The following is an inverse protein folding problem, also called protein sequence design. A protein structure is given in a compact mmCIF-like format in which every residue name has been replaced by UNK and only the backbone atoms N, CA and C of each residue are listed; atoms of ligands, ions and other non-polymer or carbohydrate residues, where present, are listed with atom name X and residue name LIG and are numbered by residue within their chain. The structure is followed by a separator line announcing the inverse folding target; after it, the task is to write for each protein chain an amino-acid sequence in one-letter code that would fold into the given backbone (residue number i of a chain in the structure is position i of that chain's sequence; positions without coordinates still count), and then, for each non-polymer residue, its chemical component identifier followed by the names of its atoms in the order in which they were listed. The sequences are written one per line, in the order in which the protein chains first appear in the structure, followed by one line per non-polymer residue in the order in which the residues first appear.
data_IF_410763552806
#
_entry.id   IF_410763552806
#
_cell.length_a   1.000
_cell.length_b   1.000
_cell.length_c   1.000
_cell.angle_alpha   90.00
_cell.angle_beta   90.00
_cell.angle_gamma   90.00
#
_symmetry.space_group_name_H-M   'P 1'
#
loop_
_entity.id
_entity.type
_entity.pdbx_description
1 polymer ?
#
# COMPACT_ATOMS: atom_id res chain seq x y z
N UNK A 1 8.69 17.07 12.69
CA UNK A 1 7.83 16.59 13.15
C UNK A 1 6.98 15.05 12.31
N UNK A 2 6.67 13.87 12.99
CA UNK A 2 6.12 12.98 12.33
C UNK A 2 4.78 13.33 11.99
N UNK A 3 4.36 12.55 10.81
CA UNK A 3 2.80 12.75 10.30
C UNK A 3 2.20 11.31 10.80
N UNK A 4 0.88 11.19 11.15
CA UNK A 4 0.10 10.56 11.75
C UNK A 4 -0.64 9.43 10.38
N UNK A 5 -0.68 8.55 10.65
CA UNK A 5 -1.48 7.46 9.92
C UNK A 5 -2.19 6.17 10.49
N UNK A 6 -3.23 6.65 10.95
CA UNK A 6 -4.07 5.41 12.06
C UNK A 6 -3.97 4.06 11.31
N UNK A 7 -4.09 3.25 11.94
CA UNK A 7 -4.78 1.78 11.50
C UNK A 7 -5.75 1.36 11.62
N UNK A 8 -6.92 0.87 10.56
CA UNK A 8 -8.22 0.79 10.34
C UNK A 8 -8.40 -0.37 11.22
N UNK A 9 -7.59 -1.54 10.92
CA UNK A 9 -8.01 -2.86 11.36
C UNK A 9 -8.38 -2.92 12.97
N UNK A 10 -8.14 -2.30 13.63
CA UNK A 10 -8.67 -2.01 15.08
C UNK A 10 -9.73 -2.05 15.45
N UNK A 11 -10.58 -0.76 14.47
CA UNK A 11 -11.71 -0.41 15.04
C UNK A 11 -13.18 -0.81 13.57
N UNK A 12 -12.29 -0.70 12.52
CA UNK A 12 -12.71 -1.13 11.26
C UNK A 12 -14.29 -0.80 10.59
N UNK A 13 -14.56 0.51 11.68
CA UNK A 13 -15.97 1.55 11.30
C UNK A 13 -15.68 3.10 10.67
N UNK A 14 -15.88 3.22 9.03
CA UNK A 14 -15.34 4.49 8.37
C UNK A 14 -15.94 5.82 8.97
N UNK A 15 -16.62 5.93 10.55
CA UNK A 15 -17.29 6.93 10.52
C UNK A 15 -15.73 7.32 11.59
N UNK A 16 -15.26 6.69 11.94
CA UNK A 16 -13.89 6.38 13.04
C UNK A 16 -12.62 6.92 11.98
N UNK A 17 -12.86 6.58 11.22
CA UNK A 17 -11.64 7.16 10.01
C UNK A 17 -11.65 8.47 9.63
N UNK A 18 -13.22 9.18 9.53
CA UNK A 18 -13.35 10.30 8.93
C UNK A 18 -12.83 11.36 10.36
N UNK A 19 -13.05 10.66 11.40
CA UNK A 19 -13.06 11.40 12.81
C UNK A 19 -11.53 11.75 12.54
N UNK A 20 -10.71 10.83 12.38
CA UNK A 20 -9.60 11.15 12.33
C UNK A 20 -8.51 11.61 11.40
N UNK A 21 -9.51 11.66 10.08
CA UNK A 21 -8.88 12.44 9.03
C UNK A 21 -8.93 13.91 9.61
N UNK A 22 -10.41 14.31 10.22
CA UNK A 22 -10.47 16.06 10.54
C UNK A 22 -9.76 15.74 11.70
N UNK A 23 -9.49 15.19 12.05
CA UNK A 23 -8.57 15.35 13.02
C UNK A 23 -6.88 15.69 13.31
N UNK A 24 -6.69 15.62 11.88
CA UNK A 24 -5.46 16.38 10.87
C UNK A 24 -4.50 14.69 10.66
N UNK A 25 -4.93 13.42 10.73
CA UNK A 25 -4.36 12.34 10.33
C UNK A 25 -4.39 12.50 8.52
N UNK A 26 -2.72 11.97 8.33
CA UNK A 26 -2.53 12.52 6.43
C UNK A 26 -3.24 11.13 5.45
N UNK A 27 -4.17 10.29 6.38
CA UNK A 27 -4.78 9.53 5.48
C UNK A 27 -5.03 8.16 6.28
N UNK A 28 -5.07 6.69 6.61
CA UNK A 28 -5.61 5.41 7.13
C UNK A 28 -4.67 4.61 6.15
N UNK A 29 -4.35 3.95 7.30
CA UNK A 29 -3.64 2.32 7.29
C UNK A 29 -4.61 1.24 7.28
N UNK A 30 -4.67 0.66 6.25
CA UNK A 30 -5.40 -1.21 6.70
C UNK A 30 -4.64 -2.07 6.93
N UNK A 31 -5.36 -3.70 6.80
CA UNK A 31 -4.33 -4.73 6.50
C UNK A 31 -4.73 -5.30 5.36
N UNK A 32 -5.49 -5.16 5.13
CA UNK A 32 -6.30 -6.11 3.98
C UNK A 32 -7.18 -5.18 2.40
N UNK A 33 -7.27 -6.05 1.19
CA UNK A 33 -7.95 -5.15 0.54
C UNK A 33 -9.62 -4.87 0.50
N UNK A 34 -10.09 -5.68 0.93
CA UNK A 34 -11.44 -5.70 1.45
C UNK A 34 -11.17 -4.02 2.57
N UNK A 35 -10.84 -3.99 3.38
CA UNK A 35 -10.55 -2.65 4.43
C UNK A 35 -10.35 -1.86 3.68
N UNK A 36 -9.59 -1.46 2.89
CA UNK A 36 -9.31 -0.52 1.92
C UNK A 36 -10.32 0.04 1.13
N UNK A 37 -11.14 -1.02 0.43
CA UNK A 37 -12.43 -0.67 -0.31
C UNK A 37 -13.55 -0.32 0.30
N UNK A 38 -13.53 -0.72 1.85
CA UNK A 38 -14.49 0.27 2.63
C UNK A 38 -14.28 1.50 3.10
N UNK A 39 -12.68 1.80 2.80
CA UNK A 39 -12.41 2.95 3.27
C UNK A 39 -12.35 4.18 1.99
N UNK A 40 -12.27 3.85 0.81
CA UNK A 40 -12.03 4.53 -0.38
C UNK A 40 -13.46 4.66 -0.71
N UNK A 41 -14.52 3.69 -0.81
CA UNK A 41 -15.82 3.64 -1.04
C UNK A 41 -16.52 4.86 0.16
N UNK A 42 -16.29 4.75 1.04
CA UNK A 42 -16.56 6.01 1.85
C UNK A 42 -16.07 7.09 1.58
N UNK A 43 -15.08 7.62 1.07
CA UNK A 43 -14.64 8.84 0.64
C UNK A 43 -13.35 8.95 1.78
N UNK A 44 -12.45 8.03 1.88
CA UNK A 44 -11.34 8.28 2.13
C UNK A 44 -10.14 7.76 1.24
N UNK A 45 -9.85 9.50 0.47
CA UNK A 45 -9.14 9.59 -0.73
C UNK A 45 -7.28 8.83 0.11
N UNK A 46 -7.07 8.57 1.05
CA UNK A 46 -5.67 8.44 1.16
C UNK A 46 -5.39 6.82 2.14
N UNK A 47 -5.19 5.97 1.36
CA UNK A 47 -5.16 4.45 1.99
C UNK A 47 -3.82 3.81 1.45
N UNK A 48 -3.24 3.66 3.09
CA UNK A 48 -1.90 2.36 2.76
C UNK A 48 -2.57 0.97 2.95
N UNK A 49 -2.41 0.17 2.13
CA UNK A 49 -2.25 -1.53 2.93
C UNK A 49 -1.40 -2.07 3.18
N UNK A 50 -0.32 -2.07 4.26
CA UNK A 50 0.44 -2.03 5.12
C UNK A 50 0.59 -3.82 5.29
N UNK A 51 0.20 -3.95 3.93
CA UNK A 51 0.34 -5.76 3.64
C UNK A 51 0.81 -6.24 2.50
N UNK A 52 1.41 -7.49 1.82
CA UNK A 52 1.27 -7.42 0.50
C UNK A 52 -0.16 -8.14 -0.20
N UNK A 53 -0.42 -7.93 -1.35
CA UNK A 53 -1.01 -8.24 -2.00
C UNK A 53 -0.98 -8.86 -2.90
N UNK A 54 -1.05 -10.80 -2.94
CA UNK A 54 -0.92 -11.45 -4.03
C UNK A 54 -2.01 -12.09 -4.35
N UNK A 55 -2.02 -12.55 -5.70
CA UNK A 55 -2.81 -13.16 -6.50
C UNK A 55 -3.17 -12.46 -7.31
N UNK A 56 -4.25 -12.86 -8.92
CA UNK A 56 -4.46 -12.18 -10.00
C UNK A 56 -5.51 -11.15 -9.69
N UNK A 57 -6.69 -11.84 -8.90
CA UNK A 57 -8.11 -11.39 -9.10
C UNK A 57 -8.03 -10.09 -7.61
N UNK A 58 -7.17 -10.25 -6.70
CA UNK A 58 -6.79 -9.20 -5.58
C UNK A 58 -6.04 -8.17 -6.08
N UNK A 59 -5.02 -8.43 -6.90
CA UNK A 59 -4.43 -7.04 -7.89
C UNK A 59 -5.09 -6.45 -8.53
N UNK A 60 -5.70 -7.35 -9.61
CA UNK A 60 -7.06 -6.82 -10.71
C UNK A 60 -7.72 -5.74 -9.59
N UNK A 61 -8.25 -6.03 -8.90
CA UNK A 61 -8.85 -5.61 -8.16
C UNK A 61 -8.34 -4.03 -7.20
N UNK A 62 -7.09 -4.22 -6.68
CA UNK A 62 -5.93 -3.32 -6.24
C UNK A 62 -6.12 -1.87 -7.27
N UNK A 63 -5.68 -2.76 -8.54
CA UNK A 63 -5.83 -1.63 -9.65
C UNK A 63 -6.88 -1.19 -9.50
N UNK A 64 -8.04 -1.12 -9.26
CA UNK A 64 -9.28 -0.93 -10.31
C UNK A 64 -10.07 -0.03 -8.72
N UNK A 65 -9.40 -0.38 -7.64
CA UNK A 65 -9.41 0.78 -6.48
C UNK A 65 -8.56 1.99 -6.67
N UNK A 66 -7.77 1.48 -7.15
CA UNK A 66 -7.00 2.98 -7.27
C UNK A 66 -7.45 4.30 -7.88
N UNK A 67 -8.80 4.28 -8.24
CA UNK A 67 -9.50 5.13 -9.28
C UNK A 67 -10.17 6.08 -8.20
N UNK A 68 -10.05 5.50 -7.08
CA UNK A 68 -11.21 6.17 -5.98
C UNK A 68 -10.37 7.14 -4.87
N UNK A 69 -8.72 7.19 -5.35
CA UNK A 69 -7.96 7.62 -3.81
C UNK A 69 -6.45 7.58 -4.34
N UNK A 70 -5.52 8.15 -3.69
CA UNK A 70 -4.50 7.71 -3.12
C UNK A 70 -4.08 6.28 -2.93
N UNK A 71 -3.75 5.58 -3.46
CA UNK A 71 -3.97 3.76 -2.77
C UNK A 71 -2.41 3.17 -2.83
N UNK A 72 -1.92 3.04 -1.39
CA UNK A 72 -0.84 2.57 -1.72
C UNK A 72 -0.45 0.83 -1.07
N UNK A 73 0.74 0.48 -1.51
CA UNK A 73 0.42 -0.84 -1.14
C UNK A 73 1.76 -1.16 -0.62
N UNK A 74 2.17 -1.97 0.13
CA UNK A 74 3.78 -2.76 0.58
C UNK A 74 4.14 -4.09 -0.09
N UNK A 75 5.15 -4.32 -0.70
CA UNK A 75 5.99 -4.88 -1.66
C UNK A 75 7.57 -5.25 -0.88
N UNK A 76 7.60 -7.04 -1.01
CA UNK A 76 8.59 -7.03 -0.47
C UNK A 76 9.61 -8.13 -1.66
N UNK A 77 8.55 -8.82 -3.12
CA UNK A 77 9.17 -9.55 -3.43
C UNK A 77 8.73 -8.58 -5.11
N UNK A 78 10.11 -8.91 -5.83
CA UNK A 78 9.86 -8.64 -7.19
C UNK A 78 8.95 -9.09 -7.94
N UNK A 79 8.77 -10.20 -7.95
CA UNK A 79 7.66 -10.83 -8.63
C UNK A 79 6.04 -10.28 -8.71
N UNK A 80 6.03 -10.12 -7.26
CA UNK A 80 4.36 -9.69 -6.99
C UNK A 80 4.58 -7.86 -7.36
N UNK A 81 5.60 -7.17 -7.36
CA UNK A 81 5.90 -5.79 -7.69
C UNK A 81 5.40 -5.45 -9.19
N UNK A 82 6.08 -6.15 -9.94
CA UNK A 82 5.81 -6.56 -11.27
C UNK A 82 4.59 -6.94 -11.87
N UNK A 83 3.63 -8.12 -11.22
CA UNK A 83 2.38 -7.95 -11.37
C UNK A 83 1.39 -6.92 -11.25
N UNK A 84 1.33 -6.17 -9.72
CA UNK A 84 1.00 -5.18 -9.67
C UNK A 84 1.26 -3.90 -10.69
N UNK A 85 2.35 -3.52 -11.29
CA UNK A 85 2.61 -3.17 -11.96
C UNK A 85 2.19 -2.67 -13.21
N UNK A 86 2.06 -4.38 -13.86
CA UNK A 86 1.72 -4.55 -15.41
C UNK A 86 -0.43 -4.77 -15.00
N UNK A 87 -1.01 -4.73 -13.63
CA UNK A 87 -2.38 -4.80 -13.11
C UNK A 87 -2.73 -3.23 -13.67
N UNK A 88 -1.63 -2.27 -12.64
CA UNK A 88 -1.72 -0.78 -12.79
C UNK A 88 -1.97 -0.14 -14.38
N UNK A 89 -0.95 -0.61 -15.13
CA UNK A 89 -1.12 -0.56 -16.37
C UNK A 89 -2.38 -0.77 -17.23
N UNK A 90 -2.50 -1.92 -16.73
CA UNK A 90 -3.60 -2.53 -17.86
C UNK A 90 -4.94 -1.62 -17.28
N UNK A 91 -4.90 -1.04 -15.97
CA UNK A 91 -6.52 -0.41 -15.42
C UNK A 91 -5.95 1.78 -15.79
N UNK A 92 -4.66 1.70 -16.14
CA UNK A 92 -4.70 3.09 -16.78
C UNK A 92 -4.28 4.07 -15.52
N UNK A 93 -3.81 3.33 -14.13
CA UNK A 93 -3.58 3.87 -12.93
C UNK A 93 -2.22 3.65 -12.21
N UNK A 94 -1.99 4.61 -11.62
CA UNK A 94 -0.57 3.89 -10.86
C UNK A 94 -1.17 4.11 -9.77
N UNK A 95 0.12 2.77 -8.61
CA UNK A 95 -0.52 2.90 -7.36
C UNK A 95 1.14 3.01 -6.50
N UNK A 96 1.11 3.67 -5.69
CA UNK A 96 1.94 4.21 -5.08
C UNK A 96 2.43 2.75 -4.02
N UNK A 97 3.79 2.49 -3.51
CA UNK A 97 4.52 1.18 -3.40
C UNK A 97 4.93 1.50 -2.65
N UNK A 98 4.89 0.81 -1.18
CA UNK A 98 6.42 0.77 -0.15
C UNK A 98 7.11 -0.55 -0.14
N UNK A 99 8.93 -0.12 0.13
CA UNK A 99 9.23 -1.80 0.27
C UNK A 99 9.28 -2.17 2.07
N UNK A 100 9.00 -3.30 2.29
CA UNK A 100 8.69 -3.79 3.63
C UNK A 100 9.77 -4.44 3.72
N UNK A 101 10.69 -3.93 4.72
CA UNK A 101 12.24 -4.25 5.25
C UNK A 101 12.16 -4.93 6.50
N UNK A 102 11.94 -6.37 6.75
CA UNK A 102 12.42 -6.93 8.04
C UNK A 102 13.47 -6.04 8.72
N UNK A 103 12.70 -4.93 9.82
CA UNK A 103 13.82 -4.51 11.14
C UNK A 103 13.78 -5.63 12.27
N UNK A 104 13.09 -7.18 12.33
CA UNK A 104 13.44 -7.81 13.44
C UNK A 104 11.60 -8.50 13.80
N UNK A 105 10.80 -8.25 13.28
CA UNK A 105 9.40 -8.99 13.55
C UNK A 105 9.47 -10.17 12.41
N UNK A 106 10.43 -10.98 11.63
CA UNK A 106 10.73 -12.32 11.44
C UNK A 106 9.20 -12.65 10.69
N UNK A 107 8.44 -11.99 9.90
CA UNK A 107 7.06 -12.11 9.11
C UNK A 107 7.30 -12.30 7.52
N UNK A 108 7.39 -10.67 7.12
CA UNK A 108 7.31 -10.07 5.69
C UNK A 108 8.66 -9.07 5.86
N UNK A 109 8.77 -9.00 4.64
CA UNK A 109 10.20 -7.63 4.22
C UNK A 109 11.44 -8.12 3.62
N UNK A 110 12.17 -7.72 3.23
CA UNK A 110 13.19 -8.02 2.94
C UNK A 110 14.15 -7.47 3.70
N UNK A 111 15.68 -8.03 3.81
CA UNK A 111 16.48 -7.89 4.37
C UNK A 111 16.86 -6.63 4.29
N UNK A 112 17.45 -6.06 5.67
CA UNK A 112 17.94 -5.18 5.62
C UNK A 112 19.19 -4.69 4.91
N UNK A 113 19.95 -3.78 4.74
CA UNK A 113 20.84 -2.91 3.97
C UNK A 113 21.14 -3.23 2.49
N UNK A 114 22.12 -4.07 2.06
CA UNK A 114 22.36 -4.18 0.53
C UNK A 114 20.58 -5.07 -0.31
N UNK A 115 20.46 -5.96 0.67
CA UNK A 115 19.27 -6.78 0.21
C UNK A 115 18.11 -5.95 -0.33
N UNK A 116 17.60 -5.03 0.93
CA UNK A 116 17.08 -3.87 0.73
C UNK A 116 17.12 -2.86 -0.72
N UNK A 117 18.52 -2.45 -0.65
CA UNK A 117 18.75 -1.19 -1.47
C UNK A 117 18.67 -2.03 -3.06
N UNK A 118 19.23 -2.87 -3.60
CA UNK A 118 18.67 -3.90 -4.80
C UNK A 118 17.49 -4.05 -4.87
N UNK A 119 16.83 -4.61 -3.81
CA UNK A 119 15.41 -4.74 -4.24
C UNK A 119 14.80 -3.36 -4.69
N UNK A 120 14.55 -2.14 -3.81
CA UNK A 120 14.36 -1.06 -4.27
C UNK A 120 14.86 -0.78 -5.91
N UNK A 121 16.07 -0.38 -6.17
CA UNK A 121 16.80 -0.57 -7.34
C UNK A 121 15.48 -1.23 -8.77
N UNK A 122 15.81 -2.16 -8.62
CA UNK A 122 14.96 -3.11 -9.84
C UNK A 122 13.32 -2.54 -9.84
N UNK A 123 12.80 -2.02 -8.17
CA UNK A 123 11.58 -1.49 -8.14
C UNK A 123 11.22 -0.58 -9.45
N UNK A 124 12.15 0.13 -8.95
CA UNK A 124 12.00 1.54 -9.83
C UNK A 124 12.18 1.98 -10.75
N UNK A 125 12.65 0.72 -11.52
CA UNK A 125 12.69 0.74 -13.10
C UNK A 125 11.09 0.28 -13.72
N UNK A 126 10.04 -0.31 -12.67
CA UNK A 126 8.92 -1.02 -13.19
C UNK A 126 7.69 0.27 -13.49
N UNK A 127 7.18 0.04 -14.38
CA UNK A 127 5.91 1.39 -14.60
C UNK A 127 5.00 1.44 -14.30
N UNK A 128 4.57 2.18 -14.28
CA UNK A 128 2.75 2.38 -13.30
C UNK A 128 2.89 2.13 -11.97
N UNK A 129 3.85 1.94 -11.30
CA UNK A 129 3.85 1.69 -9.90
C UNK A 129 4.52 3.33 -9.17
N UNK A 130 4.65 4.49 -7.63
CA UNK A 130 5.03 5.14 -7.11
C UNK A 130 6.39 4.50 -6.17
N UNK A 131 7.37 4.63 -6.08
CA UNK A 131 7.84 4.28 -4.86
C UNK A 131 7.64 5.68 -4.07
N UNK A 132 7.52 4.90 -2.95
CA UNK A 132 6.66 6.10 -1.65
C UNK A 132 7.25 6.11 -0.19
N UNK A 133 8.56 5.00 -0.44
CA UNK A 133 9.26 4.76 0.38
C UNK A 133 9.59 3.49 1.04
N UNK A 134 10.27 2.87 2.15
CA UNK A 134 10.08 1.89 2.93
C UNK A 134 9.11 2.10 4.03
N UNK A 135 8.57 0.29 4.27
CA UNK A 135 8.24 0.17 5.42
C UNK A 135 9.02 -0.76 6.54
N UNK A 136 8.81 -0.63 7.82
CA UNK A 136 9.57 -1.74 8.89
C UNK A 136 9.05 -1.77 10.21
#
# INVERSE_FOLDING_TARGET
ECKLRPHFKTHKLPILAHMQMSAGAVGITCAKLAEAEDLLLSGIENVLIANQIVGAQKIAKLASLARYGRLMVCIDDYSNAAEIARAAGAAGVRLGVLAEVNVGLNRCGVNPGRPALNFVRKVLELPNIDFRGLMG
#
